data_IF_598845222208
#
_entry.id   IF_598845222208
#
_cell.length_a   1.000
_cell.length_b   1.000
_cell.length_c   1.000
_cell.angle_alpha   90.00
_cell.angle_beta   90.00
_cell.angle_gamma   90.00
#
_symmetry.space_group_name_H-M   'P 1'
#
loop_
_entity.id
_entity.type
_entity.pdbx_description
1 polymer ?
#
# COMPACT_ATOMS: atom_id res chain seq x y z
N UNK A 1 -7.70 -12.99 9.88
CA UNK A 1 -7.78 -13.22 8.81
C UNK A 1 -7.30 -12.12 7.72
N UNK A 2 -6.08 -11.67 6.97
CA UNK A 2 -5.81 -10.31 6.44
C UNK A 2 -5.66 -10.68 5.32
N UNK A 3 -7.26 -10.61 4.88
CA UNK A 3 -6.80 -10.99 3.02
C UNK A 3 -6.10 -10.51 2.49
N UNK A 4 -4.81 -10.89 2.09
CA UNK A 4 -3.55 -9.59 1.15
C UNK A 4 -4.53 -10.10 -0.50
N UNK A 5 -5.40 -9.18 -0.92
CA UNK A 5 -5.88 -9.22 -2.04
C UNK A 5 -4.77 -8.98 -2.96
N UNK A 6 -3.28 -9.71 -3.58
CA UNK A 6 -2.41 -9.24 -3.90
C UNK A 6 -3.18 -9.29 -5.80
N UNK A 7 -2.81 -8.16 -5.91
CA UNK A 7 -2.71 -7.70 -7.48
C UNK A 7 -2.41 -8.73 -8.16
N UNK A 8 -2.94 -9.98 -9.10
CA UNK A 8 -1.84 -10.10 -10.52
C UNK A 8 -0.83 -9.28 -10.37
N UNK A 9 0.40 -10.29 -9.81
CA UNK A 9 1.34 -9.54 -9.63
C UNK A 9 2.30 -9.43 -10.70
N UNK A 10 1.96 -9.79 -12.27
CA UNK A 10 2.82 -9.83 -13.43
C UNK A 10 1.97 -8.40 -13.51
N UNK A 11 1.74 -7.39 -13.63
CA UNK A 11 1.56 -5.85 -13.30
C UNK A 11 1.69 -5.30 -12.85
N UNK A 12 2.46 -5.22 -11.74
CA UNK A 12 2.95 -4.04 -10.65
C UNK A 12 4.58 -4.41 -11.27
N UNK A 13 5.19 -2.61 -11.23
CA UNK A 13 6.30 -2.31 -11.34
C UNK A 13 6.92 -2.39 -10.14
N UNK A 14 8.54 -2.99 -10.46
CA UNK A 14 9.35 -2.82 -9.27
C UNK A 14 8.97 -1.89 -7.93
N UNK A 15 8.59 -0.69 -8.34
CA UNK A 15 8.42 0.13 -7.12
C UNK A 15 7.16 -0.35 -6.44
N UNK A 16 5.76 -0.57 -7.19
CA UNK A 16 5.00 -1.08 -6.81
C UNK A 16 5.07 -2.51 -5.66
N UNK A 17 5.38 -3.59 -6.32
CA UNK A 17 6.08 -4.64 -5.84
C UNK A 17 6.80 -4.00 -4.08
N UNK A 18 7.21 -2.70 -3.77
CA UNK A 18 8.68 -2.61 -2.94
C UNK A 18 7.19 -2.17 -2.16
N UNK A 19 6.43 -1.27 -2.18
CA UNK A 19 5.20 -0.36 -1.53
C UNK A 19 4.50 -1.86 -1.24
N UNK A 20 4.01 -2.79 -1.72
CA UNK A 20 3.40 -3.98 -1.46
C UNK A 20 3.91 -5.31 -0.54
N UNK A 21 5.35 -5.38 -0.57
CA UNK A 21 6.15 -6.38 0.23
C UNK A 21 6.05 -5.63 1.38
N UNK A 22 6.61 -3.88 1.62
CA UNK A 22 6.44 -3.50 3.03
C UNK A 22 5.10 -3.39 3.76
N UNK A 23 4.27 -3.17 3.23
CA UNK A 23 2.77 -3.04 3.44
C UNK A 23 2.55 -4.41 3.69
N UNK A 24 2.55 -5.86 3.34
CA UNK A 24 2.46 -7.27 4.05
C UNK A 24 3.51 -7.16 4.81
N UNK A 25 4.90 -6.66 4.98
CA UNK A 25 5.55 -6.86 6.62
C UNK A 25 5.42 -6.61 7.35
N UNK A 26 4.66 -5.25 7.21
CA UNK A 26 4.09 -4.14 8.62
C UNK A 26 2.39 -4.33 8.70
N UNK A 27 2.09 -5.68 8.18
CA UNK A 27 0.54 -6.28 8.70
C UNK A 27 -0.28 -5.46 8.10
N UNK A 28 0.08 -4.66 6.91
CA UNK A 28 -1.03 -3.66 6.23
C UNK A 28 -1.53 -4.38 5.08
N UNK A 29 -2.89 -4.04 5.37
CA UNK A 29 -3.97 -4.74 4.20
C UNK A 29 -4.03 -3.89 2.84
N UNK A 30 -3.75 -4.48 1.50
CA UNK A 30 -4.20 -3.16 0.52
C UNK A 30 -5.22 -4.07 0.11
N UNK A 31 -6.20 -3.16 -0.95
CA UNK A 31 -7.19 -3.28 -1.46
C UNK A 31 -7.63 -1.98 -2.65
N UNK A 32 -7.96 -2.62 -3.98
CA UNK A 32 -8.52 -1.20 -4.76
C UNK A 32 -9.93 -0.76 -4.42
N UNK A 33 -9.72 0.59 -4.78
CA UNK A 33 -10.76 1.36 -4.67
C UNK A 33 -11.31 1.23 -6.05
N UNK A 34 -12.63 1.65 -6.12
CA UNK A 34 -14.03 1.79 -7.12
C UNK A 34 -12.89 2.61 -8.22
N UNK A 35 -12.31 3.45 -8.01
CA UNK A 35 -11.73 4.72 -9.15
C UNK A 35 -10.09 3.84 -9.17
N UNK A 36 -9.46 3.08 -9.14
CA UNK A 36 -8.33 2.14 -9.06
C UNK A 36 -7.10 2.64 -8.32
N UNK A 37 -7.55 3.23 -7.60
CA UNK A 37 -6.46 3.39 -6.22
C UNK A 37 -6.18 2.53 -5.33
N UNK A 38 -5.48 2.49 -4.74
CA UNK A 38 -5.00 1.45 -3.86
C UNK A 38 -5.54 2.36 -2.63
N UNK A 39 -5.71 1.58 -1.76
CA UNK A 39 -6.21 1.49 -0.21
C UNK A 39 -5.34 0.55 0.24
N UNK A 40 -4.87 1.34 1.44
CA UNK A 40 -4.01 0.39 2.69
C UNK A 40 -4.48 0.96 4.10
N UNK A 41 -4.73 -0.78 4.65
CA UNK A 41 -5.57 -0.49 5.97
C UNK A 41 -4.93 -1.76 6.84
N UNK A 42 -4.94 -1.06 7.84
CA UNK A 42 -4.44 -1.86 9.47
C UNK A 42 -5.40 -1.19 10.17
N UNK A 43 -5.54 -2.52 11.49
CA UNK A 43 -6.57 -2.41 12.72
C UNK A 43 -5.75 -0.89 13.19
N UNK A 44 -7.04 -0.35 14.08
CA UNK A 44 -6.13 1.02 14.81
C UNK A 44 -5.73 1.98 13.92
N UNK A 45 -5.01 2.19 13.06
CA UNK A 45 -4.46 2.92 12.08
C UNK A 45 -5.36 3.65 10.87
N UNK A 46 -5.05 4.68 10.87
CA UNK A 46 -5.44 5.62 9.40
C UNK A 46 -5.50 4.81 8.25
N UNK A 47 -5.92 5.10 7.33
CA UNK A 47 -6.48 4.66 5.66
C UNK A 47 -5.52 5.26 5.27
N UNK A 48 -5.09 4.46 4.74
CA UNK A 48 -3.67 5.36 3.22
C UNK A 48 -4.19 4.86 1.95
N UNK A 49 -4.41 6.17 1.09
CA UNK A 49 -4.65 5.85 0.20
C UNK A 49 -3.69 6.34 -1.10
N UNK A 50 -3.27 5.41 -2.25
CA UNK A 50 -2.49 6.00 -3.38
C UNK A 50 -2.76 5.33 -4.73
N UNK A 51 -2.19 6.23 -5.64
CA UNK A 51 -2.28 6.07 -7.28
C UNK A 51 -1.49 4.47 -7.17
N UNK A 52 -1.92 4.28 -8.70
CA UNK A 52 -1.51 2.48 -8.57
C UNK A 52 -0.40 3.05 -10.13
N UNK A 53 -0.27 4.47 -10.33
CA UNK A 53 0.68 4.62 -11.60
C UNK A 53 2.17 4.01 -11.06
N UNK A 54 2.51 2.97 -12.50
CA UNK A 54 4.24 2.46 -11.92
C UNK A 54 5.51 3.51 -11.94
N UNK A 55 5.25 4.65 -12.88
CA UNK A 55 5.84 5.71 -13.42
C UNK A 55 6.14 6.48 -11.82
N UNK A 56 5.39 6.67 -10.89
CA UNK A 56 4.86 7.64 -9.88
C UNK A 56 5.75 7.04 -8.65
N UNK A 57 6.99 6.78 -8.88
CA UNK A 57 7.85 6.78 -7.51
C UNK A 57 7.68 7.47 -6.50
N UNK A 58 7.26 9.14 -6.61
CA UNK A 58 6.98 10.03 -5.18
C UNK A 58 5.49 9.51 -5.04
N UNK A 59 4.70 8.80 -5.50
CA UNK A 59 3.67 8.27 -4.59
C UNK A 59 3.52 6.80 -4.16
N UNK A 60 4.74 5.94 -4.35
CA UNK A 60 5.15 4.86 -3.64
C UNK A 60 5.63 4.93 -2.67
N UNK A 61 6.98 6.32 -2.49
CA UNK A 61 7.84 6.72 -1.58
C UNK A 61 6.77 7.10 -0.25
N UNK A 62 5.95 8.32 -0.52
CA UNK A 62 5.02 8.85 -0.18
C UNK A 62 4.14 8.12 0.47
N UNK A 63 3.79 7.11 0.14
CA UNK A 63 2.70 6.03 0.83
C UNK A 63 3.39 5.67 1.54
N UNK A 64 5.04 4.83 1.75
CA UNK A 64 5.57 4.12 2.53
C UNK A 64 5.56 4.94 3.84
N UNK A 65 6.26 6.35 3.61
CA UNK A 65 6.20 7.10 4.74
C UNK A 65 4.81 7.47 5.59
N UNK A 66 3.79 7.14 4.77
CA UNK A 66 2.69 7.43 5.40
C UNK A 66 2.40 5.98 6.01
N UNK A 67 2.50 5.06 5.60
CA UNK A 67 2.56 3.48 6.71
C UNK A 67 3.46 3.91 7.84
N UNK A 68 4.91 3.93 7.36
CA UNK A 68 5.36 4.04 8.62
C UNK A 68 5.23 5.38 9.55
N UNK A 69 5.00 6.40 9.56
CA UNK A 69 4.17 7.41 10.28
C UNK A 69 3.46 7.13 11.04
N UNK A 70 2.37 6.32 10.41
CA UNK A 70 0.81 5.76 11.25
C UNK A 70 0.96 4.49 12.20
N UNK A 71 2.27 3.86 11.57
CA UNK A 71 2.82 2.64 12.99
C UNK A 71 3.49 3.58 13.92
N UNK A 72 3.84 4.78 13.58
CA UNK A 72 4.96 5.23 14.66
C UNK A 72 4.09 5.71 15.65
N UNK A 73 2.88 6.07 15.15
CA UNK A 73 2.11 6.86 16.49
C UNK A 73 1.28 6.06 17.13
N UNK A 74 1.82 5.89 18.26
CA UNK A 74 0.89 4.84 18.82
C UNK A 74 -0.45 5.33 19.20
#
# INVERSE_FOLDING_TARGET
MSLVVLPRARRLGKRLALLVWYAHNHGWSISFTRGGHLRLHKPGKPVVHTSRTPSDWRAVHNAIAMLARADAKN
#
